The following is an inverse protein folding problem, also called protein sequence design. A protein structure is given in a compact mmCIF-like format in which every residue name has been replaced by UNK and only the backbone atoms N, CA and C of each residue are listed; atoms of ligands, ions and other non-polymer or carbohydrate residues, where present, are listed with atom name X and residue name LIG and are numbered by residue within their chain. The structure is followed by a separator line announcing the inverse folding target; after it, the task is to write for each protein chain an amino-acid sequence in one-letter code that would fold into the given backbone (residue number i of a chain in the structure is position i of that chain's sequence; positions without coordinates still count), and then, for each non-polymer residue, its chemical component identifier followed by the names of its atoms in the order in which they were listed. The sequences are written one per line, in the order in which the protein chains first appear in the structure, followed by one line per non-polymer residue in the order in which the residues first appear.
data_IF_576525897150
#
_entry.id   IF_576525897150
#
_cell.length_a   1.000
_cell.length_b   1.000
_cell.length_c   1.000
_cell.angle_alpha   90.00
_cell.angle_beta   90.00
_cell.angle_gamma   90.00
#
_symmetry.space_group_name_H-M   'P 1'
#
loop_
_entity.id
_entity.type
_entity.pdbx_description
1 polymer ?
#
# COMPACT_ATOMS: atom_id res chain seq x y z
N UNK A 1 -6.37 41.86 10.85
CA UNK A 1 -5.68 40.80 11.63
C UNK A 1 -5.99 39.41 10.60
N UNK A 2 -6.87 39.46 9.94
CA UNK A 2 -6.41 38.29 8.31
C UNK A 2 -4.82 38.57 7.21
N UNK A 3 -4.20 40.10 7.50
CA UNK A 3 -3.23 40.22 6.34
C UNK A 3 -2.52 39.57 7.18
N UNK A 4 -2.35 40.20 8.86
CA UNK A 4 -0.93 39.65 9.33
C UNK A 4 -1.16 38.03 9.64
N UNK A 5 -2.15 36.89 9.12
CA UNK A 5 -1.40 35.38 8.91
C UNK A 5 -1.09 34.96 8.23
N UNK A 6 -1.59 36.17 7.29
CA UNK A 6 -0.83 35.56 5.29
C UNK A 6 0.24 35.99 5.57
N UNK A 7 0.91 36.91 5.90
CA UNK A 7 2.10 37.27 5.97
C UNK A 7 3.01 36.32 7.00
N UNK A 8 2.63 35.67 8.16
CA UNK A 8 3.42 34.44 8.98
C UNK A 8 3.34 33.20 8.36
N UNK A 9 2.20 32.77 7.61
CA UNK A 9 2.19 31.78 6.25
C UNK A 9 3.14 31.61 5.75
N UNK A 10 3.59 33.09 4.92
CA UNK A 10 4.19 33.23 3.41
C UNK A 10 5.68 33.16 4.65
N UNK A 11 5.91 33.70 5.37
CA UNK A 11 6.96 33.45 6.09
C UNK A 11 7.65 32.14 6.62
N UNK A 12 7.04 31.30 7.36
CA UNK A 12 6.79 29.99 7.63
C UNK A 12 6.96 29.08 6.44
N UNK A 13 6.19 29.35 5.29
CA UNK A 13 6.39 28.84 4.25
C UNK A 13 7.92 29.08 3.24
N UNK A 14 8.14 30.12 3.64
CA UNK A 14 9.97 30.23 3.08
C UNK A 14 10.63 29.19 3.97
N UNK A 15 10.74 29.76 5.53
CA UNK A 15 11.44 28.98 6.24
C UNK A 15 11.44 27.57 5.84
N UNK A 16 10.40 26.91 6.13
CA UNK A 16 9.96 25.21 5.68
C UNK A 16 11.27 25.13 4.56
N UNK A 17 10.76 25.96 3.12
CA UNK A 17 11.22 25.39 1.50
C UNK A 17 13.13 26.04 2.31
N UNK A 18 13.63 26.58 2.84
CA UNK A 18 14.82 26.97 2.98
C UNK A 18 15.45 25.40 3.91
N UNK A 19 14.67 25.00 5.02
CA UNK A 19 15.60 23.79 5.72
C UNK A 19 14.85 22.44 4.78
N UNK A 20 13.90 22.58 3.97
CA UNK A 20 13.73 21.26 3.00
C UNK A 20 15.09 21.25 1.72
N UNK A 21 14.84 22.75 1.55
CA UNK A 21 16.28 22.55 0.61
C UNK A 21 17.74 22.34 1.57
N UNK A 22 18.05 23.35 2.87
CA UNK A 22 19.14 22.91 3.09
C UNK A 22 19.65 21.25 3.62
N UNK A 23 18.55 20.26 4.03
CA UNK A 23 18.45 19.02 4.05
C UNK A 23 18.53 18.04 2.41
N UNK A 24 18.07 18.98 1.43
CA UNK A 24 18.65 18.80 0.50
C UNK A 24 20.11 18.60 -0.14
N UNK A 25 20.61 19.51 0.42
CA UNK A 25 22.23 19.97 -0.10
C UNK A 25 23.18 19.39 0.49
N UNK A 26 22.38 19.22 2.36
CA UNK A 26 23.06 18.02 2.74
C UNK A 26 23.40 16.19 2.51
N UNK A 27 22.16 16.37 2.18
CA UNK A 27 21.37 14.96 1.36
C UNK A 27 22.24 14.56 0.13
N UNK A 28 22.82 15.86 -0.81
CA UNK A 28 23.80 15.39 -2.11
C UNK A 28 24.82 15.73 -1.15
N UNK A 29 25.38 16.19 -0.60
CA UNK A 29 26.75 16.09 -0.17
C UNK A 29 27.06 14.85 0.12
N UNK A 30 26.31 14.14 1.14
CA UNK A 30 26.57 12.85 1.26
C UNK A 30 26.35 11.64 0.13
N UNK A 31 25.94 12.09 -0.72
CA UNK A 31 26.18 11.02 -1.37
C UNK A 31 27.47 11.41 -2.51
N UNK A 32 27.53 12.69 -2.72
CA UNK A 32 29.02 12.86 -3.07
C UNK A 32 30.29 12.07 -2.50
N UNK A 33 30.17 11.81 -0.78
CA UNK A 33 31.06 11.54 0.09
C UNK A 33 31.16 10.08 -0.12
N UNK A 34 30.24 9.67 -0.31
CA UNK A 34 29.98 8.11 -0.58
C UNK A 34 30.44 7.63 -1.99
N UNK A 35 31.03 8.54 -3.00
CA UNK A 35 31.41 8.12 -4.01
C UNK A 35 32.74 8.16 -4.49
N UNK A 36 33.11 8.42 -3.49
CA UNK A 36 35.04 8.63 -3.12
C UNK A 36 35.44 7.31 -2.14
N UNK A 37 34.95 6.50 -1.84
CA UNK A 37 35.88 5.82 -1.00
C UNK A 37 34.79 3.93 -0.37
N UNK A 38 34.18 3.14 -1.63
CA UNK A 38 33.93 1.90 -1.28
C UNK A 38 33.48 0.95 -2.26
N UNK A 39 34.05 0.58 -2.65
CA UNK A 39 33.31 -0.15 -3.87
C UNK A 39 31.95 -1.37 -3.21
N UNK A 40 30.67 -0.36 -3.30
CA UNK A 40 29.31 -0.95 -3.67
C UNK A 40 29.32 -2.01 -4.41
N UNK A 41 28.76 -3.28 -3.83
CA UNK A 41 28.46 -4.46 -4.26
C UNK A 41 27.83 -4.06 -6.07
N UNK A 42 28.11 -4.35 -6.99
CA UNK A 42 26.50 -4.43 -8.10
C UNK A 42 25.24 -5.21 -7.64
N UNK A 43 24.79 -4.67 -8.56
CA UNK A 43 23.13 -5.30 -8.23
C UNK A 43 22.72 -6.88 -8.08
N UNK A 44 24.05 -7.66 -8.92
CA UNK A 44 24.26 -9.07 -8.46
C UNK A 44 24.46 -9.62 -7.36
N UNK A 45 24.56 -8.59 -6.47
CA UNK A 45 25.35 -9.24 -4.73
C UNK A 45 24.20 -9.17 -3.86
N UNK A 46 22.91 -8.58 -3.90
CA UNK A 46 22.03 -9.16 -3.47
C UNK A 46 21.79 -10.23 -3.10
N UNK A 47 22.68 -11.34 -1.97
CA UNK A 47 22.28 -12.51 -1.62
C UNK A 47 20.66 -12.06 -1.30
N UNK A 48 19.79 -12.36 -1.69
CA UNK A 48 18.36 -13.13 -1.20
C UNK A 48 18.47 -14.20 0.26
N UNK A 49 18.78 -13.46 1.55
CA UNK A 49 18.68 -14.06 2.88
C UNK A 49 17.61 -15.58 2.31
N UNK A 50 18.10 -17.08 1.95
CA UNK A 50 17.61 -17.86 1.17
C UNK A 50 16.79 -18.35 2.28
N UNK A 51 15.63 -18.10 2.36
CA UNK A 51 14.33 -18.98 2.38
C UNK A 51 14.41 -19.93 1.54
N UNK A 52 14.57 -21.19 1.66
CA UNK A 52 14.41 -22.14 0.22
C UNK A 52 13.09 -21.72 -0.60
N UNK A 53 13.55 -21.50 -1.90
CA UNK A 53 12.01 -20.98 -2.53
C UNK A 53 11.03 -22.45 -2.56
N UNK A 54 11.50 -23.96 -2.13
CA UNK A 54 10.60 -25.32 -1.77
C UNK A 54 9.56 -24.75 -0.43
N UNK A 55 9.85 -23.79 0.45
CA UNK A 55 9.37 -23.48 1.59
C UNK A 55 7.75 -23.16 1.63
N UNK A 56 8.01 -22.59 0.29
CA UNK A 56 6.43 -21.99 -0.02
C UNK A 56 5.59 -22.90 -1.33
N UNK A 57 5.97 -23.69 -1.71
CA UNK A 57 5.49 -25.09 -3.13
C UNK A 57 3.96 -24.85 -2.59
N UNK A 58 3.32 -25.41 -1.58
CA UNK A 58 1.74 -25.31 -1.38
C UNK A 58 1.24 -24.62 -0.91
N UNK A 59 1.99 -23.52 -0.40
CA UNK A 59 1.48 -22.13 0.20
C UNK A 59 0.50 -21.43 -0.49
N UNK A 60 -0.23 -20.78 0.22
CA UNK A 60 -1.22 -19.86 -0.83
C UNK A 60 -1.32 -18.10 -0.36
N UNK A 61 -1.14 -17.60 -0.68
CA UNK A 61 -1.21 -16.01 -0.24
C UNK A 61 -2.84 -15.56 -1.22
N UNK A 62 -3.81 -15.13 -0.58
CA UNK A 62 -5.16 -14.40 -0.61
C UNK A 62 -4.95 -13.18 -1.07
N UNK A 63 -4.95 -12.67 -2.61
CA UNK A 63 -4.68 -10.98 -3.06
C UNK A 63 -6.11 -10.68 -3.09
N UNK A 64 -6.65 -9.61 -2.12
CA UNK A 64 -7.83 -9.07 -2.71
C UNK A 64 -7.20 -7.69 -3.81
N UNK A 65 -8.06 -7.63 -4.68
CA UNK A 65 -7.66 -6.84 -5.11
C UNK A 65 -6.77 -7.05 -6.04
N UNK A 66 -6.09 -8.24 -6.46
CA UNK A 66 -5.20 -8.44 -7.24
C UNK A 66 -4.76 -9.01 -8.50
N UNK A 67 -6.14 -8.17 -9.73
CA UNK A 67 -5.77 -8.30 -10.73
C UNK A 67 -5.16 -6.87 -11.95
N UNK A 68 -4.74 -6.16 -10.97
CA UNK A 68 -4.02 -4.67 -11.60
C UNK A 68 -3.46 -3.95 -10.91
N UNK A 69 -2.70 -2.65 -11.17
CA UNK A 69 -1.70 -1.80 -10.08
C UNK A 69 -1.32 -2.76 -9.15
N UNK A 70 -1.29 -1.83 -7.91
CA UNK A 70 -0.49 -2.65 -6.71
C UNK A 70 -0.57 -4.02 -6.34
N UNK A 71 -2.11 -4.63 -6.39
CA UNK A 71 -2.54 -6.25 -6.01
C UNK A 71 -1.37 -6.62 -7.38
N UNK A 72 -1.63 -6.77 -8.21
CA UNK A 72 -0.91 -7.49 -9.75
C UNK A 72 0.18 -7.39 -9.51
N UNK A 73 0.97 -6.28 -9.08
CA UNK A 73 2.66 -6.38 -9.06
C UNK A 73 2.78 -6.75 -7.25
N UNK A 74 1.29 -7.18 -5.99
CA UNK A 74 1.92 -7.98 -5.42
C UNK A 74 1.93 -9.54 -5.22
N UNK A 75 0.89 -9.44 -6.13
CA UNK A 75 0.49 -10.67 -6.47
C UNK A 75 1.46 -11.88 -7.70
N UNK A 76 2.25 -10.88 -8.61
CA UNK A 76 3.63 -10.83 -9.09
C UNK A 76 4.99 -11.46 -8.69
N UNK A 77 5.03 -10.23 -7.38
CA UNK A 77 6.15 -10.88 -6.56
C UNK A 77 6.40 -11.90 -5.47
N UNK A 78 4.79 -12.21 -4.96
CA UNK A 78 4.50 -13.78 -4.50
C UNK A 78 4.71 -14.85 -5.10
N UNK A 79 3.94 -15.18 -6.71
CA UNK A 79 4.47 -15.95 -7.16
C UNK A 79 6.04 -16.25 -7.84
N UNK A 80 6.62 -15.12 -8.03
CA UNK A 80 8.16 -15.09 -8.59
C UNK A 80 8.41 -16.10 -6.93
N UNK A 81 8.12 -16.16 -5.61
CA UNK A 81 8.43 -16.80 -4.74
C UNK A 81 7.61 -17.96 -4.19
N UNK A 82 7.05 -18.43 -5.11
CA UNK A 82 6.40 -19.67 -6.02
C UNK A 82 5.13 -20.20 -4.91
N UNK A 83 4.30 -19.03 -4.15
CA UNK A 83 2.98 -18.88 -3.86
C UNK A 83 2.22 -19.14 -5.08
N UNK A 84 1.30 -20.20 -4.22
CA UNK A 84 0.07 -20.10 -5.26
C UNK A 84 -0.68 -18.72 -4.95
N UNK A 85 -1.59 -18.58 -4.99
CA UNK A 85 -2.39 -17.65 -5.25
C UNK A 85 -4.13 -17.86 -5.64
N UNK A 86 -4.55 -17.00 -4.39
CA UNK A 86 -6.20 -16.76 -5.04
C UNK A 86 -6.40 -15.13 -5.32
N UNK A 87 -6.59 -15.16 -6.41
CA UNK A 87 -6.81 -13.92 -6.28
C UNK A 87 -8.24 -13.05 -6.75
N UNK A 88 -8.67 -12.15 -6.20
CA UNK A 88 -9.86 -11.76 -5.31
C UNK A 88 -10.25 -10.03 -6.45
N UNK A 89 -11.61 -10.04 -7.28
CA UNK A 89 -11.76 -8.61 -8.27
C UNK A 89 -12.90 -9.09 -8.85
N UNK A 90 -13.88 -7.99 -9.06
CA UNK A 90 -14.64 -7.38 -9.61
C UNK A 90 -15.09 -8.31 -10.98
N UNK A 91 -13.96 -7.85 -11.95
CA UNK A 91 -14.13 -8.03 -13.55
C UNK A 91 -13.43 -9.21 -13.80
N UNK A 92 -14.17 -10.30 -13.98
CA UNK A 92 -13.46 -11.92 -14.46
C UNK A 92 -12.35 -11.97 -15.63
N UNK A 93 -12.31 -10.29 -16.79
CA UNK A 93 -11.61 -10.85 -17.95
C UNK A 93 -10.29 -10.28 -17.46
N UNK A 94 -9.85 -9.48 -16.08
CA UNK A 94 -8.73 -8.70 -15.48
C UNK A 94 -8.37 -9.79 -14.66
N UNK A 95 -9.07 -10.80 -14.10
CA UNK A 95 -9.07 -12.48 -13.23
C UNK A 95 -8.32 -13.13 -13.84
N UNK A 96 -8.94 -13.60 -15.19
CA UNK A 96 -8.34 -14.36 -16.24
C UNK A 96 -6.99 -13.94 -16.82
N UNK A 97 -7.19 -12.80 -17.36
CA UNK A 97 -5.82 -12.13 -17.75
C UNK A 97 -4.55 -12.15 -16.87
N UNK A 98 -4.53 -12.15 -15.65
CA UNK A 98 -3.90 -12.02 -14.88
C UNK A 98 -3.55 -13.39 -14.47
N UNK A 99 -4.10 -14.44 -14.07
CA UNK A 99 -4.07 -15.45 -14.09
C UNK A 99 -3.25 -16.56 -15.13
N UNK A 100 -3.64 -16.15 -16.59
CA UNK A 100 -2.97 -16.67 -17.58
C UNK A 100 -1.05 -16.05 -17.28
N UNK A 101 -1.19 -15.04 -16.70
CA UNK A 101 0.79 -14.46 -17.16
C UNK A 101 1.19 -14.61 -15.84
N UNK A 102 0.46 -14.95 -14.58
CA UNK A 102 1.56 -15.54 -13.89
C UNK A 102 1.78 -16.50 -13.64
N UNK A 103 0.65 -17.73 -14.50
CA UNK A 103 1.22 -19.20 -14.50
C UNK A 103 2.11 -19.29 -15.48
N UNK A 104 1.87 -18.33 -16.71
CA UNK A 104 2.72 -18.60 -17.62
C UNK A 104 3.95 -18.56 -17.19
N UNK A 105 4.74 -17.61 -16.76
CA UNK A 105 5.53 -16.42 -16.44
C UNK A 105 6.51 -17.25 -15.18
N UNK A 106 5.36 -17.66 -14.17
CA UNK A 106 6.14 -18.13 -12.78
C UNK A 106 5.68 -19.57 -12.29
N UNK A 107 5.09 -20.50 -13.60
CA UNK A 107 4.52 -21.84 -13.06
C UNK A 107 4.13 -21.81 -11.54
N UNK A 108 3.15 -21.17 -10.92
CA UNK A 108 2.32 -21.31 -9.55
C UNK A 108 1.31 -21.75 -10.21
N UNK A 109 0.31 -22.20 -9.47
CA UNK A 109 -1.40 -22.45 -9.74
C UNK A 109 -2.03 -20.91 -8.79
N UNK A 110 -3.18 -20.78 -9.74
CA UNK A 110 -3.65 -19.35 -9.42
C UNK A 110 -5.14 -19.55 -9.45
N UNK A 111 -5.70 -19.41 -8.37
CA UNK A 111 -7.41 -19.42 -8.30
C UNK A 111 -7.66 -18.31 -8.92
N UNK A 112 -9.24 -17.88 -9.36
CA UNK A 112 -9.86 -16.67 -9.49
C UNK A 112 -11.49 -16.94 -8.92
N UNK A 113 -11.52 -15.49 -8.15
CA UNK A 113 -12.47 -15.12 -7.15
C UNK A 113 -13.12 -13.40 -7.33
N UNK A 114 -14.15 -14.11 -8.47
CA UNK A 114 -14.95 -13.23 -8.60
C UNK A 114 -15.50 -12.24 -7.97
N UNK A 115 -15.39 -11.26 -6.70
CA UNK A 115 -16.26 -10.49 -5.81
C UNK A 115 -16.06 -9.19 -6.22
N UNK A 116 -17.12 -9.05 -5.37
CA UNK A 116 -17.53 -6.99 -5.33
C UNK A 116 -17.54 -7.25 -3.74
N UNK A 117 -15.98 -6.96 -2.90
CA UNK A 117 -15.45 -6.52 -1.97
C UNK A 117 -16.38 -5.44 -0.85
N UNK A 118 -16.93 -4.80 -1.85
CA UNK A 118 -17.60 -3.34 -1.05
C UNK A 118 -19.31 -4.53 -0.50
N UNK A 119 -19.68 -5.80 -0.95
CA UNK A 119 -20.47 -6.43 -0.29
C UNK A 119 -20.50 -6.94 0.69
N UNK A 120 -21.47 -7.03 2.21
CA UNK A 120 -21.07 -7.89 3.45
C UNK A 120 -20.50 -9.39 3.33
N UNK A 121 -21.05 -9.96 2.27
CA UNK A 121 -21.07 -11.12 2.07
C UNK A 121 -19.98 -12.03 1.64
N UNK A 122 -19.32 -11.13 0.77
CA UNK A 122 -17.71 -11.38 0.13
C UNK A 122 -17.21 -11.73 0.84
N UNK A 123 -16.56 -11.05 2.45
CA UNK A 123 -15.76 -11.67 3.26
C UNK A 123 -15.90 -13.31 3.72
N UNK A 124 -17.36 -13.29 4.23
CA UNK A 124 -17.79 -15.07 4.56
C UNK A 124 -17.81 -16.32 3.27
N UNK A 125 -18.17 -15.68 2.09
CA UNK A 125 -18.43 -16.63 0.84
C UNK A 125 -17.23 -17.12 0.60
N UNK A 126 -15.79 -15.67 0.29
CA UNK A 126 -14.58 -16.03 0.04
C UNK A 126 -13.82 -17.05 1.49
N UNK A 127 -14.04 -16.51 2.37
CA UNK A 127 -13.74 -17.59 3.87
C UNK A 127 -14.00 -18.68 3.55
N UNK A 128 -15.41 -18.82 3.18
CA UNK A 128 -15.63 -20.60 3.23
C UNK A 128 -15.26 -21.42 2.21
N UNK A 129 -14.81 -20.57 1.24
CA UNK A 129 -14.62 -21.11 -0.02
C UNK A 129 -12.79 -21.46 0.46
N UNK A 130 -12.07 -20.54 0.65
CA UNK A 130 -10.83 -20.96 1.15
C UNK A 130 -10.79 -22.39 1.88
N UNK A 131 -11.69 -22.08 3.12
CA UNK A 131 -11.95 -23.40 4.18
C UNK A 131 -11.96 -24.97 3.84
N UNK A 132 -13.24 -24.67 2.70
CA UNK A 132 -13.67 -26.00 2.02
C UNK A 132 -12.49 -26.53 1.30
N UNK A 133 -11.53 -25.99 0.45
CA UNK A 133 -10.60 -26.56 -0.06
C UNK A 133 -9.52 -26.75 0.30
N UNK A 134 -9.39 -26.41 1.52
CA UNK A 134 -8.23 -26.60 2.97
C UNK A 134 -6.98 -25.98 2.63
N UNK A 135 -7.42 -24.88 1.91
CA UNK A 135 -6.01 -24.55 1.33
C UNK A 135 -4.82 -23.85 2.50
N UNK A 136 -3.96 -24.34 2.36
CA UNK A 136 -2.65 -23.95 3.22
C UNK A 136 -2.00 -22.41 2.95
N UNK A 137 -3.28 -21.61 3.70
CA UNK A 137 -3.30 -19.89 3.56
C UNK A 137 -1.87 -19.37 4.59
N UNK A 138 -1.07 -18.58 3.98
CA UNK A 138 -0.08 -18.45 4.22
C UNK A 138 0.33 -16.24 4.68
N UNK A 139 -0.68 -16.02 3.50
CA UNK A 139 -0.40 -14.47 3.35
C UNK A 139 -2.11 -14.20 3.14
N UNK A 140 -2.48 -13.11 3.34
CA UNK A 140 -3.23 -12.49 3.19
C UNK A 140 -3.22 -10.85 2.94
N UNK A 141 -3.18 -10.65 1.37
CA UNK A 141 -3.08 -9.06 0.98
C UNK A 141 -4.35 -8.99 1.06
N UNK A 142 -4.57 -7.60 1.58
CA UNK A 142 -6.06 -6.57 1.61
C UNK A 142 -5.90 -5.17 0.31
N UNK A 143 -5.55 -5.50 -0.46
CA UNK A 143 -5.16 -4.26 -1.59
C UNK A 143 -6.27 -3.64 -2.08
N UNK A 144 -7.84 -4.10 -2.37
CA UNK A 144 -8.48 -3.51 -2.69
C UNK A 144 -8.91 -2.22 -2.08
N UNK A 145 -9.44 -1.36 -3.14
CA UNK A 145 -9.89 0.00 -2.73
C UNK A 145 -9.58 0.91 -3.61
N UNK A 146 -10.91 1.92 -3.25
CA UNK A 146 -11.20 2.99 -3.81
C UNK A 146 -10.82 4.82 -4.22
N UNK A 147 -9.77 5.55 -4.33
CA UNK A 147 -9.57 6.37 -4.16
C UNK A 147 -9.67 7.53 -4.95
N UNK A 148 -11.46 7.73 -4.93
CA UNK A 148 -12.13 8.86 -5.31
C UNK A 148 -11.75 10.47 -4.98
N UNK A 149 -11.93 10.77 -5.85
CA UNK A 149 -11.50 12.25 -5.95
C UNK A 149 -12.56 13.23 -5.69
N UNK A 150 -13.52 13.01 -4.93
CA UNK A 150 -14.68 13.93 -5.02
C UNK A 150 -14.74 15.02 -3.99
N UNK A 151 -14.94 15.98 -4.15
CA UNK A 151 -15.92 16.83 -3.13
C UNK A 151 -16.26 16.70 -2.27
N UNK A 152 -17.11 16.12 -1.11
CA UNK A 152 -17.21 15.70 0.38
C UNK A 152 -19.21 16.16 0.19
N UNK A 153 -19.08 17.78 -0.26
CA UNK A 153 -20.12 18.41 -0.42
C UNK A 153 -21.13 17.80 -1.23
N UNK A 154 -20.51 17.22 -2.42
CA UNK A 154 -21.40 16.46 -3.78
C UNK A 154 -21.30 14.89 -3.44
N UNK A 155 -20.48 14.64 -2.63
CA UNK A 155 -20.72 13.26 -2.43
C UNK A 155 -22.17 12.33 -1.79
N UNK A 156 -22.30 11.46 -3.06
CA UNK A 156 -23.86 10.98 -2.70
C UNK A 156 -23.64 9.87 -1.32
N UNK A 157 -24.31 9.34 -0.70
CA UNK A 157 -24.42 8.06 0.31
C UNK A 157 -24.18 6.94 -0.35
N UNK A 158 -24.64 6.37 -1.40
CA UNK A 158 -24.05 5.38 -2.14
C UNK A 158 -22.31 5.19 -2.24
N UNK A 159 -21.93 6.59 -2.65
CA UNK A 159 -20.40 6.75 -2.85
C UNK A 159 -19.78 6.93 -1.53
N UNK A 160 -20.28 7.18 -0.66
CA UNK A 160 -19.78 7.41 0.98
C UNK A 160 -19.90 5.49 1.65
N UNK A 161 -20.88 4.68 1.10
CA UNK A 161 -20.80 3.50 1.23
C UNK A 161 -19.87 2.72 0.93
N UNK A 162 -19.77 2.91 -0.23
CA UNK A 162 -19.46 2.25 -0.99
C UNK A 162 -17.59 2.19 -0.72
N UNK A 163 -17.30 3.25 -0.63
CA UNK A 163 -15.81 3.74 -0.35
C UNK A 163 -15.88 3.29 1.64
N UNK A 164 -16.38 3.59 2.46
CA UNK A 164 -15.99 2.90 3.65
C UNK A 164 -16.26 1.28 3.41
N UNK A 165 -17.12 1.18 2.98
CA UNK A 165 -17.34 -0.85 2.92
C UNK A 165 -16.19 -1.64 2.28
N UNK A 166 -16.03 -0.80 0.87
CA UNK A 166 -14.44 -1.19 0.39
C UNK A 166 -13.00 -0.95 0.52
N UNK A 167 -13.02 0.18 1.51
CA UNK A 167 -11.59 0.40 1.99
C UNK A 167 -11.45 -0.29 3.35
N UNK A 168 -12.62 0.01 4.05
CA UNK A 168 -12.31 -0.27 5.49
C UNK A 168 -12.86 -1.80 6.03
N UNK A 169 -14.22 -1.48 5.81
CA UNK A 169 -15.05 -2.80 6.01
C UNK A 169 -14.35 -4.32 5.66
N UNK A 170 -14.20 -4.60 3.75
CA UNK A 170 -13.13 -5.18 3.24
C UNK A 170 -12.36 -6.31 3.79
N UNK A 171 -11.26 -4.96 4.47
CA UNK A 171 -10.40 -5.06 5.05
C UNK A 171 -10.43 -5.96 6.57
N UNK A 172 -11.04 -5.41 7.25
CA UNK A 172 -11.72 -5.94 8.71
C UNK A 172 -12.12 -6.97 8.44
N UNK A 173 -12.77 -6.94 7.36
CA UNK A 173 -13.66 -8.39 7.64
C UNK A 173 -12.98 -9.98 6.92
N UNK A 174 -12.35 -9.67 5.73
CA UNK A 174 -11.31 -10.72 5.43
C UNK A 174 -10.12 -10.73 6.60
N UNK A 175 -9.88 -10.23 7.35
CA UNK A 175 -8.65 -10.71 8.13
C UNK A 175 -9.32 -11.02 9.65
N UNK A 176 -10.34 -10.80 9.72
CA UNK A 176 -11.49 -11.50 10.61
C UNK A 176 -12.09 -12.84 10.31
N UNK A 177 -12.42 -12.80 8.69
CA UNK A 177 -13.44 -14.46 8.23
C UNK A 177 -11.76 -15.29 8.36
N UNK A 178 -10.60 -14.83 7.45
CA UNK A 178 -9.53 -15.66 7.32
C UNK A 178 -8.55 -16.13 8.73
N UNK A 179 -9.32 -15.64 9.39
CA UNK A 179 -8.29 -15.59 10.84
C UNK A 179 -7.99 -16.75 11.18
N UNK A 180 -8.99 -18.00 11.15
CA UNK A 180 -8.13 -19.46 11.47
C UNK A 180 -7.62 -20.30 10.89
N UNK A 181 -7.83 -19.42 9.40
CA UNK A 181 -6.87 -20.53 8.16
C UNK A 181 -5.27 -20.09 8.39
N UNK A 182 -5.61 -18.68 8.87
CA UNK A 182 -3.97 -18.15 8.94
C UNK A 182 -3.54 -18.60 10.13
N UNK A 183 -4.39 -18.39 11.43
CA UNK A 183 -3.66 -19.83 12.50
C UNK A 183 -3.25 -20.71 12.74
N UNK A 184 -4.36 -21.81 11.72
CA UNK A 184 -3.85 -22.85 11.47
C UNK A 184 -2.48 -23.12 10.60
N UNK A 185 -2.17 -22.18 9.67
CA UNK A 185 -0.98 -22.51 9.43
C UNK A 185 0.21 -20.88 9.57
N UNK A 186 0.56 -20.87 10.94
CA UNK A 186 1.04 -20.16 11.13
C UNK A 186 2.63 -20.75 11.26
N UNK A 187 3.91 -20.34 11.04
CA UNK A 187 3.66 -18.19 10.67
C UNK A 187 3.11 -18.22 9.85
N UNK A 188 2.52 -17.37 9.54
CA UNK A 188 1.84 -16.51 8.80
C UNK A 188 1.50 -15.01 8.62
N UNK A 189 1.17 -14.46 7.44
CA UNK A 189 1.43 -12.98 7.17
C UNK A 189 -0.27 -12.12 6.94
N UNK A 190 -0.49 -11.03 7.98
CA UNK A 190 -1.35 -10.24 6.89
C UNK A 190 -0.47 -8.79 6.59
N UNK A 191 -0.76 -8.46 5.24
CA UNK A 191 -0.60 -6.91 4.44
C UNK A 191 -1.60 -6.48 4.17
N UNK A 192 -2.35 -5.31 4.95
CA UNK A 192 -2.79 -4.27 4.55
C UNK A 192 -2.65 -3.12 3.84
N UNK A 193 -3.06 -2.96 2.68
CA UNK A 193 -2.90 -1.49 1.76
C UNK A 193 -3.77 -0.05 2.11
N UNK A 194 -3.03 0.59 2.95
CA UNK A 194 -3.61 2.07 2.94
C UNK A 194 -2.95 2.93 2.25
N UNK A 195 -2.01 4.04 2.46
CA UNK A 195 -1.52 4.76 1.82
C UNK A 195 -1.08 6.12 2.44
N UNK A 196 -0.24 7.02 2.14
CA UNK A 196 0.57 8.10 2.70
C UNK A 196 -0.91 8.94 2.69
N UNK A 197 -1.43 8.70 2.31
CA UNK A 197 -2.92 10.03 2.72
C UNK A 197 -3.98 9.38 3.88
N UNK A 198 -3.30 8.77 4.35
CA UNK A 198 -3.78 8.17 5.33
C UNK A 198 -2.96 8.86 6.62
N UNK A 199 -1.91 9.71 6.87
CA UNK A 199 -1.12 10.28 7.24
C UNK A 199 -1.32 12.07 7.66
N UNK A 200 -2.00 12.71 6.61
CA UNK A 200 -2.42 13.90 6.13
C UNK A 200 -3.93 13.25 6.06
N UNK A 201 -4.49 14.85 6.73
CA UNK A 201 -6.11 15.46 6.22
C UNK A 201 -6.00 16.23 5.07
N UNK A 202 -6.25 15.78 4.12
CA UNK A 202 -6.12 16.09 2.35
C UNK A 202 -7.64 16.65 2.25
N UNK A 203 -7.40 17.97 2.22
CA UNK A 203 -9.71 18.37 1.42
C UNK A 203 -9.80 17.84 0.89
N UNK A 204 -9.30 17.67 -0.55
CA UNK A 204 -9.54 17.25 -1.43
C UNK A 204 -10.01 15.72 -1.28
N UNK A 205 -9.85 15.11 -0.87
CA UNK A 205 -9.51 13.78 0.02
C UNK A 205 -9.93 13.34 0.85
N UNK A 206 -10.52 13.62 1.85
CA UNK A 206 -11.30 13.58 3.08
C UNK A 206 -11.51 12.22 3.18
N UNK A 207 -12.39 11.73 2.64
CA UNK A 207 -13.04 10.42 3.02
C UNK A 207 -12.08 9.75 2.61
N UNK A 208 -11.13 9.61 1.66
CA UNK A 208 -9.94 8.56 1.02
C UNK A 208 -9.36 8.59 2.32
N UNK A 209 -9.01 10.08 2.84
CA UNK A 209 -7.67 9.96 4.02
C UNK A 209 -8.18 9.55 5.21
N UNK A 210 -9.13 9.93 5.46
CA UNK A 210 -9.93 9.26 6.38
C UNK A 210 -10.25 7.94 6.66
N UNK A 211 -10.81 6.80 5.79
CA UNK A 211 -10.55 5.69 5.39
C UNK A 211 -9.46 4.79 5.64
N UNK A 212 -8.31 5.42 4.47
CA UNK A 212 -6.80 4.87 5.01
C UNK A 212 -6.05 5.05 6.25
N UNK A 213 -6.54 6.27 6.94
CA UNK A 213 -6.31 6.19 8.05
C UNK A 213 -6.72 5.30 9.45
N UNK A 214 -8.02 4.96 9.32
CA UNK A 214 -8.54 3.97 9.70
C UNK A 214 -7.86 2.54 9.48
N UNK A 215 -7.31 2.07 8.02
CA UNK A 215 -6.66 1.05 7.89
C UNK A 215 -4.77 1.27 8.86
N UNK A 216 -4.50 2.22 8.71
CA UNK A 216 -3.45 2.38 9.23
C UNK A 216 -3.21 1.95 10.84
N UNK A 217 -4.22 2.50 11.31
CA UNK A 217 -4.75 2.20 13.05
C UNK A 217 -4.75 0.85 13.11
N UNK A 218 -5.93 0.24 12.68
CA UNK A 218 -6.77 -0.86 12.82
C UNK A 218 -5.01 -2.04 12.62
N UNK A 219 -4.23 -1.82 11.35
CA UNK A 219 -3.13 -2.93 11.30
C UNK A 219 -2.27 -2.94 12.61
N UNK A 220 -2.03 -1.65 12.85
CA UNK A 220 -1.19 -0.97 14.16
C UNK A 220 -1.71 -2.45 15.37
N UNK A 221 -3.07 -2.08 15.88
CA UNK A 221 -3.98 -2.83 16.69
C UNK A 221 -3.58 -4.16 16.49
N UNK A 222 -4.03 -4.66 15.45
CA UNK A 222 -4.24 -5.69 15.25
C UNK A 222 -2.96 -7.09 15.43
N UNK A 223 -1.59 -6.26 15.00
CA UNK A 223 -0.79 -6.68 15.06
C UNK A 223 -0.58 -7.03 16.48
N UNK A 224 -0.43 -6.54 17.24
CA UNK A 224 -0.14 -6.63 18.83
C UNK A 224 -1.18 -7.95 19.06
N UNK A 225 -2.48 -7.33 18.60
CA UNK A 225 -3.29 -8.89 19.29
C UNK A 225 -3.01 -10.02 18.40
N UNK A 226 -2.54 -10.05 17.60
CA UNK A 226 -2.03 -11.37 16.77
C UNK A 226 -0.35 -11.97 17.20
N UNK A 227 0.19 -11.07 17.87
CA UNK A 227 1.38 -11.04 18.66
C UNK A 227 1.73 -12.97 18.60
N UNK A 228 1.28 -13.32 19.84
CA UNK A 228 1.06 -14.51 20.35
C UNK A 228 0.81 -15.29 19.36
N UNK A 229 0.23 -15.02 18.37
CA UNK A 229 -0.92 -16.84 17.50
C UNK A 229 0.12 -16.55 16.19
N UNK A 230 1.39 -16.02 16.34
CA UNK A 230 2.33 -16.44 15.00
C UNK A 230 1.93 -15.72 13.71
N UNK A 231 1.37 -14.83 13.75
CA UNK A 231 0.49 -13.91 12.52
C UNK A 231 1.21 -12.39 12.41
N UNK A 232 2.33 -11.96 11.74
CA UNK A 232 2.75 -10.91 11.46
C UNK A 232 2.06 -10.32 10.27
N UNK A 233 1.13 -8.93 11.27
CA UNK A 233 0.49 -7.38 10.12
C UNK A 233 1.62 -6.87 10.07
N UNK A 234 1.20 -6.55 8.75
CA UNK A 234 2.01 -5.39 8.27
C UNK A 234 0.99 -3.90 7.41
N UNK A 235 1.63 -3.13 7.12
CA UNK A 235 0.53 -1.71 6.58
C UNK A 235 1.39 -1.19 5.60
N UNK A 236 0.86 -1.50 4.39
CA UNK A 236 1.55 -0.65 3.38
C UNK A 236 1.09 0.11 2.77
N UNK A 237 2.01 1.32 3.22
CA UNK A 237 1.29 3.18 3.08
C UNK A 237 2.06 3.32 1.37
N UNK A 238 1.39 3.29 0.23
CA UNK A 238 2.28 3.48 -0.98
C UNK A 238 2.16 5.28 -1.30
N UNK A 239 3.18 5.92 -2.00
CA UNK A 239 2.87 7.25 -2.42
C UNK A 239 2.31 7.06 -3.54
N UNK A 240 2.23 8.18 -4.71
CA UNK A 240 1.87 7.76 -5.81
C UNK A 240 2.60 6.38 -6.64
N UNK A 241 1.51 5.62 -7.10
CA UNK A 241 1.61 4.99 -7.91
C UNK A 241 1.12 4.79 -9.37
N UNK A 242 1.74 4.78 -10.56
CA UNK A 242 1.53 5.39 -11.78
C UNK A 242 0.90 3.77 -12.06
N UNK A 243 -0.57 3.34 -11.97
CA UNK A 243 -1.29 2.41 -12.34
C UNK A 243 -2.26 2.72 -13.09
N UNK A 244 -2.24 3.60 -13.92
CA UNK A 244 -2.70 3.97 -15.21
C UNK A 244 -2.08 5.34 -15.39
N UNK A 245 -2.11 5.20 -17.14
CA UNK A 245 -1.30 6.76 -17.78
C UNK A 245 -1.97 7.98 -17.09
N UNK A 246 -3.28 8.61 -16.99
CA UNK A 246 -3.69 9.33 -16.39
C UNK A 246 -3.49 9.72 -15.12
N UNK A 247 -3.16 8.69 -14.49
CA UNK A 247 -2.11 9.05 -13.21
C UNK A 247 -1.26 9.53 -13.31
N UNK A 248 0.07 9.06 -14.03
CA UNK A 248 0.89 9.45 -14.39
C UNK A 248 0.94 11.18 -14.75
N UNK A 249 0.24 11.28 -15.87
CA UNK A 249 -0.03 12.92 -16.12
C UNK A 249 -0.52 13.76 -15.23
N UNK A 250 -1.36 13.07 -14.65
CA UNK A 250 -1.77 14.12 -13.58
C UNK A 250 -0.76 14.02 -12.31
N UNK A 251 0.00 12.83 -12.01
CA UNK A 251 0.99 13.38 -11.16
C UNK A 251 2.58 14.07 -11.47
N UNK A 252 2.51 14.05 -12.23
CA UNK A 252 3.58 14.93 -13.23
C UNK A 252 2.99 16.32 -13.43
N UNK A 253 1.75 16.63 -13.96
CA UNK A 253 1.10 17.81 -13.85
C UNK A 253 1.40 18.95 -12.53
N UNK A 254 0.83 18.10 -11.20
CA UNK A 254 0.47 18.25 -10.38
C UNK A 254 1.59 18.84 -9.22
N UNK A 255 2.42 17.52 -9.42
CA UNK A 255 3.95 17.82 -8.36
C UNK A 255 5.33 17.99 -9.47
N UNK A 256 5.54 18.30 -10.39
CA UNK A 256 6.38 18.19 -11.61
C UNK A 256 7.53 17.05 -10.90
N UNK A 257 8.76 17.71 -10.60
CA UNK A 257 9.99 17.32 -10.26
C UNK A 257 9.70 16.03 -9.28
N UNK A 258 8.77 16.80 -8.23
CA UNK A 258 8.54 15.87 -7.03
C UNK A 258 8.24 14.68 -7.29
N UNK A 259 6.80 14.77 -7.81
CA UNK A 259 5.84 13.41 -8.08
C UNK A 259 6.71 12.56 -8.77
N UNK A 260 7.64 13.32 -9.96
CA UNK A 260 8.56 11.64 -10.82
C UNK A 260 9.65 10.81 -9.82
N UNK A 261 9.94 12.03 -8.70
CA UNK A 261 10.10 11.52 -7.10
C UNK A 261 10.05 10.24 -6.41
N UNK A 262 8.64 10.64 -5.97
CA UNK A 262 8.15 9.93 -5.32
C UNK A 262 7.09 8.71 -6.18
N UNK A 263 7.07 8.70 -7.08
CA UNK A 263 5.58 7.63 -8.30
C UNK A 263 6.69 6.82 -8.05
N UNK A 264 6.02 5.45 -8.29
CA UNK A 264 6.64 4.06 -8.32
C UNK A 264 5.89 2.89 -9.46
N UNK A 265 6.64 2.35 -9.79
CA UNK A 265 5.61 1.52 -10.50
C UNK A 265 5.42 -0.14 -9.96
N UNK A 266 4.10 -0.65 -10.35
CA UNK A 266 3.43 -1.19 -9.64
C UNK A 266 4.30 -2.81 -8.89
N UNK A 267 5.40 -3.09 -10.16
CA UNK A 267 5.64 -4.51 -9.89
C UNK A 267 6.68 -3.72 -8.96
N UNK A 268 7.51 -3.12 -8.64
CA UNK A 268 8.53 -2.62 -7.80
C UNK A 268 7.84 -2.27 -6.59
N UNK A 269 6.97 -1.33 -6.36
CA UNK A 269 5.99 -1.22 -5.06
C UNK A 269 5.76 -2.64 -4.59
N UNK A 270 4.93 -3.90 -5.39
CA UNK A 270 4.66 -4.69 -5.00
C UNK A 270 5.98 -5.89 -4.51
N UNK A 271 7.21 -5.91 -5.04
CA UNK A 271 8.07 -6.40 -4.69
C UNK A 271 8.97 -5.76 -3.02
N UNK A 272 9.20 -4.76 -2.64
CA UNK A 272 9.21 -4.03 -1.65
C UNK A 272 8.11 -4.22 -0.54
N UNK A 273 7.20 -4.28 -1.04
CA UNK A 273 5.96 -4.35 0.04
C UNK A 273 6.12 -6.21 0.51
N UNK A 274 6.18 -6.81 -0.24
CA UNK A 274 6.25 -8.48 0.33
C UNK A 274 7.45 -8.80 0.79
N UNK A 275 8.94 -7.96 -0.09
CA UNK A 275 9.99 -8.63 1.14
C UNK A 275 9.71 -8.00 2.24
N UNK A 276 9.22 -6.88 1.93
CA UNK A 276 9.44 -6.35 3.81
C UNK A 276 8.52 -6.59 4.53
N UNK A 277 6.87 -7.53 4.34
CA UNK A 277 6.54 -8.33 4.73
C UNK A 277 6.66 -9.46 5.36
N UNK A 278 7.54 -10.25 4.39
CA UNK A 278 7.90 -11.11 5.14
C UNK A 278 9.00 -11.45 6.12
N UNK A 279 9.56 -9.88 6.37
CA UNK A 279 10.73 -9.85 6.94
C UNK A 279 9.89 -9.22 8.72
N UNK A 280 8.77 -8.93 8.80
CA UNK A 280 7.96 -8.79 9.80
C UNK A 280 7.64 -7.40 9.89
N UNK A 281 8.01 -6.53 8.93
CA UNK A 281 7.66 -5.06 9.13
C UNK A 281 6.74 -4.63 9.15
N UNK A 282 6.28 -3.46 10.24
CA UNK A 282 5.10 -3.21 10.74
C UNK A 282 4.49 -2.51 9.43
N UNK A 283 5.41 -0.99 9.33
CA UNK A 283 5.46 -0.30 8.33
C UNK A 283 6.29 -0.36 7.12
N UNK A 284 5.17 -0.51 5.99
CA UNK A 284 5.83 -0.45 4.78
C UNK A 284 5.35 0.99 4.01
N UNK A 285 6.93 2.11 3.69
CA UNK A 285 7.04 2.89 2.83
C UNK A 285 7.67 2.89 1.93
N UNK A 286 7.13 2.35 0.83
CA UNK A 286 8.20 2.26 -0.29
C UNK A 286 9.06 3.71 -1.14
N UNK A 287 9.89 3.75 -1.20
CA UNK A 287 10.62 4.94 -1.52
C UNK A 287 11.38 5.67 -0.81
N UNK A 288 12.50 6.17 -0.71
CA UNK A 288 12.91 7.13 0.42
C UNK A 288 12.54 8.39 0.56
N UNK A 289 12.01 9.23 -0.44
CA UNK A 289 11.20 10.32 -0.55
C UNK A 289 10.05 9.94 0.21
N UNK A 290 9.45 8.97 -0.29
CA UNK A 290 8.13 8.98 0.55
C UNK A 290 7.93 8.38 2.02
N UNK A 291 9.34 8.02 2.16
CA UNK A 291 9.52 7.88 3.71
C UNK A 291 9.95 9.58 4.42
N UNK A 292 10.20 10.20 3.82
CA UNK A 292 10.67 11.29 4.61
C UNK A 292 9.69 11.80 4.58
N UNK A 293 8.49 12.36 3.15
CA UNK A 293 7.59 13.29 2.99
C UNK A 293 6.61 12.47 4.36
N UNK A 294 6.58 10.93 4.75
CA UNK A 294 5.53 10.82 5.72
C UNK A 294 6.16 11.41 7.05
N UNK A 295 7.79 11.07 7.60
CA UNK A 295 7.85 11.99 8.65
C UNK A 295 7.57 13.60 8.87
N UNK A 296 7.71 14.13 7.80
CA UNK A 296 7.62 15.17 7.90
C UNK A 296 5.74 15.25 8.27
N UNK A 297 5.27 14.68 7.51
CA UNK A 297 4.03 15.41 7.86
C UNK A 297 3.00 14.79 9.22
N UNK A 298 3.94 13.79 10.10
CA UNK A 298 3.48 13.27 11.19
C UNK A 298 3.94 14.78 12.02
N UNK A 299 4.98 14.99 12.06
CA UNK A 299 5.33 16.02 12.41
C UNK A 299 4.78 16.98 12.48
N UNK A 300 4.25 17.57 11.60
CA UNK A 300 4.06 18.89 11.40
C UNK A 300 2.66 18.89 12.10
N UNK A 301 1.95 20.14 12.72
CA UNK A 301 0.47 20.48 13.38
C UNK A 301 -0.42 19.95 12.15
N UNK A 302 -1.35 19.43 12.36
CA UNK A 302 -2.51 19.00 11.82
C UNK A 302 -2.99 19.71 10.48
N UNK A 303 -3.37 21.16 11.22
CA UNK A 303 -3.88 22.39 10.91
C UNK A 303 -3.23 22.80 9.75
N UNK A 304 -1.33 22.92 9.91
CA UNK A 304 -0.44 23.05 8.99
C UNK A 304 -0.59 22.03 7.49
N UNK A 305 -0.49 21.12 7.58
CA UNK A 305 -0.68 19.86 6.95
C UNK A 305 -1.97 20.40 6.24
N UNK A 306 -3.25 20.02 6.30
CA UNK A 306 -4.19 20.69 5.77
C UNK A 306 -4.52 21.75 5.02
N UNK A 307 -3.92 22.88 5.54
CA UNK A 307 -3.67 24.12 4.86
C UNK A 307 -2.74 24.05 3.67
N UNK A 308 -1.81 23.33 3.67
CA UNK A 308 -1.09 22.99 2.73
C UNK A 308 -1.38 22.19 1.22
N UNK A 309 -1.70 21.34 1.80
CA UNK A 309 -3.08 20.75 0.74
C UNK A 309 -4.25 21.45 0.89
N UNK A 310 -4.98 22.03 0.49
CA UNK A 310 -5.93 22.81 0.60
C UNK A 310 -5.50 23.89 -0.72
N UNK A 311 -4.04 24.59 -0.23
CA UNK A 311 -3.52 25.49 -1.55
C UNK A 311 -2.95 24.84 -2.55
N UNK A 312 -2.60 23.61 -2.29
CA UNK A 312 -2.10 22.52 -3.43
C UNK A 312 -3.08 22.12 -4.02
N UNK A 313 -4.25 21.72 -3.93
CA UNK A 313 -5.46 21.32 -4.43
C UNK A 313 -6.61 22.74 -5.43
N UNK A 314 -6.19 23.52 -5.07
CA UNK A 314 -6.84 24.72 -5.68
C UNK A 314 -5.85 25.31 -6.96
#
# INVERSE_FOLDING_TARGET
MVTSIVIIQKHLMKYFLTILLLNLSLAAQSQTDLQSGTNLPTNDQIKEDSIPLSQYADAYAVVAGGSKGIGYGIAEALARRKYNLVLIARHMDSLVAAKNKLESHYGVHVEILQHDLSKKESAVEIAQWCTERNLKLKMLCNVAGFGGSKDYLTLSLDSLHYMVNLNIESCMALSLTLLPLLEKNAPSYIMNVASMAGFAPIPIKNMYSATKSAVVFFSYSLRYQLKDRGISVSVLCPGPVYTKPEIEIETKKKLGFLGKLMAMKPGREGEVAVKKTLKGKLMIIPGTWNRVMSWVVRFLPRRWVTAIYYNLGT
#
